data_IF_912071245435
#
_entry.id   IF_912071245435
#
_cell.length_a   1.000
_cell.length_b   1.000
_cell.length_c   1.000
_cell.angle_alpha   90.00
_cell.angle_beta   90.00
_cell.angle_gamma   90.00
#
_symmetry.space_group_name_H-M   'P 1'
#
loop_
_entity.id
_entity.type
_entity.pdbx_description
1 polymer ?
#
# COMPACT_ATOMS: atom_id res chain seq x y z
N UNK A 1 26.23 -3.89 26.71
CA UNK A 1 25.16 -4.73 26.32
C UNK A 1 25.45 -5.66 24.92
N UNK A 2 26.17 -6.70 25.05
CA UNK A 2 26.08 -7.71 23.79
C UNK A 2 24.64 -8.34 22.83
N UNK A 3 24.01 -7.22 22.26
CA UNK A 3 22.78 -7.88 21.53
C UNK A 3 23.70 -8.21 20.73
N UNK A 4 23.23 -9.58 20.58
CA UNK A 4 23.21 -10.50 19.19
C UNK A 4 22.60 -9.59 17.79
N UNK A 5 23.36 -9.31 16.89
CA UNK A 5 22.87 -8.39 15.67
C UNK A 5 21.71 -9.53 15.08
N UNK A 6 20.73 -8.70 14.49
CA UNK A 6 19.47 -9.41 14.25
C UNK A 6 20.18 -10.07 13.01
N UNK A 7 19.83 -11.30 12.70
CA UNK A 7 19.93 -12.10 11.18
C UNK A 7 18.55 -11.59 10.44
N UNK A 8 18.44 -11.11 9.11
CA UNK A 8 17.47 -11.41 8.56
C UNK A 8 17.56 -12.51 7.44
N UNK A 9 16.89 -13.14 7.10
CA UNK A 9 16.81 -14.23 5.79
C UNK A 9 15.87 -13.37 5.25
N UNK A 10 16.29 -14.12 3.66
CA UNK A 10 15.99 -13.53 2.64
C UNK A 10 14.65 -13.50 1.93
N UNK A 11 13.71 -14.51 2.15
CA UNK A 11 12.41 -14.54 2.72
C UNK A 11 11.36 -14.01 3.75
N UNK A 12 12.21 -13.47 4.78
CA UNK A 12 11.53 -12.42 5.72
C UNK A 12 11.96 -11.17 5.06
N UNK A 13 12.77 -10.77 4.20
CA UNK A 13 13.01 -9.45 3.16
C UNK A 13 11.87 -9.12 2.51
N UNK A 14 11.68 -10.87 1.46
CA UNK A 14 10.80 -10.64 0.45
C UNK A 14 9.12 -10.66 1.68
N UNK A 15 8.48 -10.43 2.76
CA UNK A 15 7.78 -10.82 2.88
C UNK A 15 7.41 -9.40 3.49
N UNK A 16 8.11 -8.39 3.34
CA UNK A 16 8.24 -6.53 3.23
C UNK A 16 8.16 -6.32 2.16
N UNK A 17 7.28 -6.19 1.14
CA UNK A 17 7.21 -5.56 -0.24
C UNK A 17 6.53 -4.69 -0.89
N UNK A 18 5.43 -4.06 0.35
CA UNK A 18 4.28 -3.68 -0.37
C UNK A 18 4.25 -2.16 1.03
N UNK A 19 3.23 -0.91 0.42
CA UNK A 19 2.79 0.09 1.18
C UNK A 19 3.10 0.15 2.99
N UNK A 20 2.32 -1.35 3.17
CA UNK A 20 1.96 -1.53 4.63
C UNK A 20 2.98 -2.40 5.37
N UNK A 21 4.16 -3.03 4.59
CA UNK A 21 5.03 -3.43 5.53
C UNK A 21 6.06 -3.61 3.77
N UNK A 22 7.13 -2.53 4.46
CA UNK A 22 8.28 -2.26 3.25
C UNK A 22 10.15 -2.04 4.00
N UNK A 23 10.20 -3.08 3.70
CA UNK A 23 12.19 -2.86 4.05
C UNK A 23 12.68 -3.36 2.99
N UNK A 24 14.11 -2.91 2.65
CA UNK A 24 14.71 -2.72 2.08
C UNK A 24 16.26 -3.32 2.72
N UNK A 25 17.03 -3.99 1.12
CA UNK A 25 18.40 -4.41 1.96
C UNK A 25 19.27 -3.10 1.29
N UNK A 26 19.99 -2.63 2.28
CA UNK A 26 21.20 -1.44 1.52
C UNK A 26 22.19 -1.87 2.26
N UNK A 27 23.45 -2.06 1.92
CA UNK A 27 24.93 -2.46 2.46
C UNK A 27 24.48 -3.67 2.95
N UNK A 28 23.92 -4.70 3.07
CA UNK A 28 24.08 -5.57 3.89
C UNK A 28 23.48 -5.98 5.03
N UNK A 29 22.66 -4.50 5.38
CA UNK A 29 22.04 -3.60 6.41
C UNK A 29 20.07 -4.25 6.20
N UNK A 30 19.24 -4.50 7.29
CA UNK A 30 18.05 -3.85 6.05
C UNK A 30 17.56 -3.45 7.11
N UNK A 31 16.47 -2.64 6.31
CA UNK A 31 15.70 -0.89 6.94
C UNK A 31 14.52 -1.34 6.79
N UNK A 32 13.72 -0.83 7.96
CA UNK A 32 11.84 -0.80 7.83
C UNK A 32 11.53 0.89 7.55
N UNK A 33 11.86 0.88 5.97
CA UNK A 33 10.61 2.25 5.44
C UNK A 33 9.70 2.26 5.40
N UNK A 34 8.46 1.47 5.59
CA UNK A 34 7.32 1.46 5.89
C UNK A 34 6.22 2.79 6.47
N UNK A 35 6.91 3.49 7.58
CA UNK A 35 6.46 4.70 7.76
C UNK A 35 7.80 6.02 7.74
N UNK A 36 8.86 5.65 6.64
CA UNK A 36 9.27 6.62 5.95
C UNK A 36 8.80 7.21 4.41
N UNK A 37 7.50 6.09 3.73
CA UNK A 37 7.68 6.26 2.62
C UNK A 37 6.72 7.95 2.17
N UNK A 38 5.76 8.08 2.85
CA UNK A 38 5.41 9.69 2.49
C UNK A 38 6.57 10.64 2.83
N UNK A 39 7.65 10.82 3.72
CA UNK A 39 8.82 11.68 3.57
C UNK A 39 9.82 11.73 3.09
N UNK A 40 9.86 10.50 1.95
CA UNK A 40 11.01 10.75 1.34
C UNK A 40 11.09 11.87 0.27
N UNK A 41 11.93 12.38 0.17
CA UNK A 41 12.15 13.40 -0.85
C UNK A 41 12.00 13.19 -2.43
N UNK A 42 12.36 11.44 -2.69
CA UNK A 42 12.10 10.67 -4.14
C UNK A 42 10.94 10.45 -4.36
N UNK A 43 9.81 10.32 -3.41
CA UNK A 43 8.89 10.13 -3.93
C UNK A 43 8.61 8.45 -3.02
N UNK A 44 7.24 8.13 -2.88
CA UNK A 44 7.01 6.75 -2.08
C UNK A 44 7.41 5.49 -3.21
N UNK A 45 7.00 5.80 -4.38
CA UNK A 45 7.62 4.94 -5.54
C UNK A 45 8.71 4.28 -6.01
N UNK A 46 10.06 5.22 -5.50
CA UNK A 46 11.23 5.11 -5.49
C UNK A 46 11.56 3.86 -4.76
N UNK A 47 11.23 3.90 -3.55
CA UNK A 47 11.50 3.08 -2.52
C UNK A 47 10.56 1.77 -2.50
N UNK A 48 9.32 1.89 -3.03
CA UNK A 48 8.00 0.31 -3.14
C UNK A 48 8.80 -0.59 -4.26
N UNK A 49 9.27 0.26 -5.27
CA UNK A 49 10.24 -0.38 -6.38
C UNK A 49 11.22 -1.62 -6.18
N UNK A 50 11.73 -1.01 -4.59
CA UNK A 50 13.19 -1.79 -3.97
C UNK A 50 12.34 -2.61 -2.36
N UNK A 51 10.88 -2.18 -2.09
CA UNK A 51 10.60 -3.19 -1.38
C UNK A 51 10.60 -4.52 -1.36
N UNK A 52 11.36 -5.21 -0.19
CA UNK A 52 11.74 -6.70 -0.19
C UNK A 52 13.07 -7.02 -1.11
N UNK A 53 13.69 -6.20 -1.61
CA UNK A 53 14.79 -6.19 -2.56
C UNK A 53 16.05 -5.45 -1.93
N UNK A 54 17.26 -5.77 -2.01
CA UNK A 54 18.55 -5.07 -2.49
C UNK A 54 18.49 -4.19 -3.49
N UNK A 55 18.75 -2.75 -2.66
CA UNK A 55 18.55 -1.21 -2.98
C UNK A 55 19.58 -0.79 -3.19
N UNK A 56 20.67 -1.45 -2.94
CA UNK A 56 22.38 -1.04 -2.21
C UNK A 56 22.76 -0.05 -3.62
N UNK A 57 22.77 -0.80 -4.92
CA UNK A 57 23.62 0.08 -5.62
C UNK A 57 23.08 1.36 -6.45
N UNK A 58 21.02 1.38 -6.14
CA UNK A 58 20.64 2.47 -6.70
C UNK A 58 20.48 3.45 -5.69
N UNK A 59 20.75 3.27 -4.31
CA UNK A 59 21.09 4.04 -3.20
C UNK A 59 21.83 4.65 -3.53
N UNK A 60 23.26 3.85 -3.95
CA UNK A 60 24.45 4.83 -3.88
C UNK A 60 24.95 5.46 -5.28
N UNK A 61 24.04 5.07 -6.26
CA UNK A 61 23.76 5.55 -7.49
C UNK A 61 23.19 7.32 -7.17
N UNK A 62 22.53 7.64 -6.15
CA UNK A 62 21.55 8.77 -6.31
C UNK A 62 22.61 9.89 -5.35
N UNK A 63 23.57 9.21 -4.31
CA UNK A 63 24.32 9.44 -3.70
C UNK A 63 23.42 10.54 -2.23
N UNK A 64 22.73 9.78 -2.15
CA UNK A 64 22.27 10.11 -0.55
C UNK A 64 23.17 11.16 0.54
N UNK A 65 22.77 12.12 0.91
CA UNK A 65 22.98 12.95 2.30
C UNK A 65 23.97 12.33 3.25
N UNK A 66 24.80 12.83 3.97
CA UNK A 66 24.88 12.14 5.36
C UNK A 66 23.98 11.84 6.40
N UNK A 67 23.15 13.27 6.25
CA UNK A 67 21.71 13.73 6.90
C UNK A 67 20.73 12.35 6.45
N UNK A 68 20.87 11.84 5.68
CA UNK A 68 19.79 10.38 4.65
C UNK A 68 20.20 9.25 5.68
N UNK A 69 21.68 8.96 5.33
CA UNK A 69 22.29 8.03 5.78
C UNK A 69 22.28 7.95 7.69
N UNK A 70 21.91 8.97 8.15
CA UNK A 70 21.75 8.72 9.54
C UNK A 70 20.39 8.52 9.94
N UNK A 71 19.43 9.38 9.11
CA UNK A 71 17.77 8.99 9.13
C UNK A 71 17.47 7.65 8.96
N UNK A 72 18.68 6.23 8.27
CA UNK A 72 18.48 5.57 7.78
C UNK A 72 18.61 4.18 8.75
N UNK A 73 19.95 4.43 9.47
CA UNK A 73 20.20 4.01 10.92
C UNK A 73 19.39 3.64 11.78
N UNK A 74 18.27 4.57 12.62
CA UNK A 74 17.55 4.71 13.02
C UNK A 74 15.88 3.68 12.61
N UNK A 75 15.97 3.34 11.59
CA UNK A 75 14.93 2.13 10.96
C UNK A 75 16.29 0.48 10.91
N UNK A 76 16.96 0.95 11.55
CA UNK A 76 17.87 -0.61 11.43
C UNK A 76 16.82 -1.83 11.79
N UNK A 77 16.54 -2.65 10.75
CA UNK A 77 16.07 -3.90 11.07
C UNK A 77 17.07 -4.81 11.65
N UNK A 78 18.26 -4.91 11.07
CA UNK A 78 18.77 -6.31 11.28
C UNK A 78 19.96 -6.35 10.15
N UNK A 79 20.99 -7.37 9.82
CA UNK A 79 22.06 -7.80 8.74
C UNK A 79 21.48 -8.69 8.06
N UNK A 80 21.24 -8.32 6.88
CA UNK A 80 21.12 -9.70 5.81
C UNK A 80 21.73 -10.84 6.26
N UNK A 81 20.93 -12.18 5.91
CA UNK A 81 22.02 -13.00 5.94
C UNK A 81 23.18 -13.08 5.09
N UNK A 82 24.33 -14.16 5.01
CA UNK A 82 25.44 -14.29 3.75
C UNK A 82 25.24 -14.87 2.86
N UNK A 83 23.90 -15.86 3.46
CA UNK A 83 23.62 -17.00 2.26
C UNK A 83 23.71 -16.48 0.62
N UNK A 84 23.78 -16.83 -0.27
CA UNK A 84 23.64 -16.25 -1.36
C UNK A 84 22.18 -15.76 -1.59
N UNK A 85 22.14 -14.39 -2.31
CA UNK A 85 20.51 -14.43 -2.77
C UNK A 85 20.15 -15.83 -3.65
N UNK A 86 18.39 -16.07 -2.93
CA UNK A 86 17.74 -17.53 -3.98
C UNK A 86 17.92 -17.33 -5.20
N UNK A 87 18.11 -18.21 -6.21
CA UNK A 87 18.01 -18.58 -7.53
C UNK A 87 16.50 -18.47 -7.35
N UNK A 88 15.70 -16.89 -8.66
CA UNK A 88 14.62 -16.74 -8.67
C UNK A 88 13.92 -15.73 -7.35
N UNK A 89 15.31 -15.64 -6.82
CA UNK A 89 14.38 -14.65 -5.34
C UNK A 89 13.63 -13.33 -5.96
N UNK A 90 14.02 -12.20 -7.24
CA UNK A 90 13.35 -11.27 -7.86
C UNK A 90 11.91 -11.77 -8.07
N UNK A 91 11.84 -12.81 -8.91
CA UNK A 91 10.48 -13.62 -8.93
C UNK A 91 9.55 -13.44 -7.99
N UNK A 92 10.22 -14.81 -6.69
CA UNK A 92 9.19 -14.23 -5.46
C UNK A 92 8.80 -13.26 -5.10
N UNK A 93 9.97 -12.05 -4.87
CA UNK A 93 9.25 -10.56 -4.31
C UNK A 93 8.18 -10.45 -5.39
N UNK A 94 8.27 -10.30 -6.62
CA UNK A 94 7.44 -9.79 -7.42
C UNK A 94 5.63 -10.78 -7.28
N UNK A 95 5.96 -12.13 -7.00
CA UNK A 95 4.59 -12.78 -6.22
C UNK A 95 3.92 -12.43 -5.58
N UNK A 96 4.79 -11.77 -4.50
CA UNK A 96 4.63 -11.58 -3.15
C UNK A 96 3.89 -10.02 -3.22
N UNK A 97 4.32 -9.27 -3.92
CA UNK A 97 3.71 -7.77 -4.31
C UNK A 97 2.36 -8.06 -4.75
N UNK A 98 2.07 -8.91 -5.66
CA UNK A 98 0.81 -8.93 -6.56
C UNK A 98 -0.10 -10.63 -5.80
N UNK A 99 0.27 -10.18 -4.25
CA UNK A 99 -1.18 -10.97 -3.41
C UNK A 99 -2.15 -9.91 -3.70
N UNK A 100 -2.64 -9.75 -4.32
CA UNK A 100 -4.21 -9.39 -4.52
C UNK A 100 -4.60 -10.34 -4.35
N UNK A 101 -5.99 -10.27 -3.43
CA UNK A 101 -6.98 -11.55 -2.93
C UNK A 101 -7.99 -11.50 -3.94
N UNK A 102 -7.16 -12.43 -4.97
CA UNK A 102 -8.12 -12.98 -6.81
C UNK A 102 -9.11 -13.52 -6.37
N UNK A 103 -10.32 -13.28 -6.23
CA UNK A 103 -11.39 -13.68 -6.11
C UNK A 103 -12.75 -13.01 -7.27
N UNK A 104 -12.18 -13.53 -8.70
CA UNK A 104 -13.07 -12.83 -9.59
C UNK A 104 -15.06 -13.14 -9.65
N UNK A 105 -15.14 -13.59 -8.60
CA UNK A 105 -16.40 -14.03 -8.73
C UNK A 105 -16.87 -13.76 -7.53
N UNK A 106 -16.08 -13.08 -6.37
CA UNK A 106 -16.33 -12.26 -5.35
C UNK A 106 -17.46 -11.22 -5.80
N UNK A 107 -18.61 -10.95 -5.07
CA UNK A 107 -19.61 -9.96 -5.39
C UNK A 107 -19.12 -8.86 -4.31
N UNK A 108 -18.94 -7.66 -5.01
CA UNK A 108 -18.69 -6.66 -4.11
C UNK A 108 -20.32 -5.39 -4.19
N UNK A 109 -20.35 -4.83 -3.41
CA UNK A 109 -21.46 -3.70 -3.57
C UNK A 109 -20.56 -2.80 -3.75
N UNK A 110 -21.26 -1.08 -4.16
CA UNK A 110 -20.97 -0.52 -4.42
C UNK A 110 -20.54 0.32 -2.91
N UNK A 111 -21.22 0.21 -1.83
CA UNK A 111 -20.60 0.38 -0.43
C UNK A 111 -19.08 0.43 0.08
N UNK A 112 -18.99 -1.02 0.03
CA UNK A 112 -17.63 -1.95 -0.12
C UNK A 112 -16.51 -1.19 -0.83
N UNK A 113 -17.10 -1.25 -2.13
CA UNK A 113 -16.03 -0.45 -3.13
C UNK A 113 -15.51 1.04 -2.35
N UNK A 114 -16.19 1.72 -2.17
CA UNK A 114 -16.42 2.79 -1.43
C UNK A 114 -15.14 3.44 -0.09
N UNK A 115 -15.01 2.16 0.07
CA UNK A 115 -14.37 1.88 1.80
C UNK A 115 -13.00 1.94 1.18
N UNK A 116 -12.61 1.30 -0.46
CA UNK A 116 -11.25 1.24 -0.83
C UNK A 116 -10.61 2.52 -1.84
N UNK A 117 -10.74 3.47 -1.14
CA UNK A 117 -10.60 5.15 -1.81
C UNK A 117 -8.97 5.80 -1.55
N UNK A 118 -8.37 4.96 -0.86
CA UNK A 118 -7.03 5.18 -0.16
C UNK A 118 -5.55 4.71 -1.00
N UNK A 119 -5.10 5.38 -1.08
CA UNK A 119 -3.24 5.09 -1.50
C UNK A 119 -2.90 3.54 -1.08
N UNK A 120 -3.05 3.55 0.22
CA UNK A 120 -2.72 1.95 0.93
C UNK A 120 -3.51 1.25 0.27
N UNK A 121 -4.92 1.52 0.13
CA UNK A 121 -6.48 0.76 -0.36
C UNK A 121 -7.31 1.16 -1.16
N UNK A 122 -6.19 1.01 -2.70
CA UNK A 122 -7.10 1.76 -3.74
C UNK A 122 -7.75 0.09 -4.68
N UNK A 123 -9.24 0.31 -4.66
CA UNK A 123 -10.00 -0.27 -6.00
C UNK A 123 -11.04 0.45 -6.65
N UNK A 124 -11.24 -0.08 -7.62
CA UNK A 124 -11.81 0.52 -9.14
C UNK A 124 -12.93 -0.40 -9.93
N UNK A 125 -13.81 0.17 -10.53
CA UNK A 125 -14.62 -0.79 -11.78
C UNK A 125 -14.35 -0.39 -12.42
N UNK A 126 -13.58 -1.32 -13.33
CA UNK A 126 -13.96 -1.39 -14.74
C UNK A 126 -14.38 -2.10 -15.42
N UNK A 127 -15.79 -1.92 -16.31
CA UNK A 127 -16.86 -2.77 -16.97
C UNK A 127 -17.45 -3.40 -16.06
N UNK A 128 -17.94 -3.27 -14.95
CA UNK A 128 -18.34 -3.75 -13.91
C UNK A 128 -17.57 -5.05 -13.19
N UNK A 129 -16.51 -5.09 -13.11
CA UNK A 129 -15.45 -5.89 -12.74
C UNK A 129 -14.79 -5.17 -11.70
N UNK A 130 -14.38 -5.67 -10.34
CA UNK A 130 -13.73 -4.33 -9.59
C UNK A 130 -11.92 -5.05 -9.65
N UNK A 131 -10.99 -3.99 -9.60
CA UNK A 131 -9.83 -4.49 -9.76
C UNK A 131 -9.05 -3.91 -8.47
N UNK A 132 -8.30 -4.58 -7.59
CA UNK A 132 -7.38 -3.87 -6.65
C UNK A 132 -6.20 -3.43 -7.44
N UNK A 133 -5.87 -2.33 -7.93
CA UNK A 133 -4.35 -1.79 -7.86
C UNK A 133 -3.89 -0.72 -6.90
N UNK A 134 -4.03 -1.41 -5.98
CA UNK A 134 -3.10 -0.42 -4.77
C UNK A 134 -1.35 -0.49 -4.87
N UNK A 135 -1.12 -1.77 -5.22
CA UNK A 135 0.18 -1.91 -5.58
C UNK A 135 0.35 -1.59 -6.83
N UNK A 136 -0.02 -1.45 -7.90
CA UNK A 136 -0.44 -1.33 -9.51
C UNK A 136 0.01 -0.03 -9.81
N UNK A 137 -0.46 0.79 -8.99
CA UNK A 137 -0.67 2.51 -8.85
C UNK A 137 0.33 3.45 -9.22
N UNK A 138 1.70 2.23 -9.03
CA UNK A 138 3.12 3.11 -9.21
C UNK A 138 4.02 2.63 -10.52
N UNK A 139 3.71 1.68 -10.95
CA UNK A 139 3.78 1.20 -12.09
C UNK A 139 2.99 1.09 -13.27
N UNK A 140 2.11 1.98 -13.00
CA UNK A 140 1.01 2.62 -14.33
C UNK A 140 1.47 4.01 -14.85
N UNK A 141 1.48 3.82 -16.22
CA UNK A 141 2.52 4.76 -17.22
C UNK A 141 1.95 5.95 -16.69
N UNK A 142 0.64 6.26 -16.72
CA UNK A 142 -0.10 7.56 -16.73
C UNK A 142 0.20 8.63 -15.12
N UNK A 143 0.82 7.55 -14.09
CA UNK A 143 1.11 7.93 -12.64
C UNK A 143 0.03 7.49 -12.01
N UNK A 144 0.14 7.53 -10.67
CA UNK A 144 -1.08 7.03 -9.62
C UNK A 144 -1.92 8.07 -9.64
N UNK A 145 -1.36 9.00 -9.53
CA UNK A 145 -2.43 10.59 -9.41
C UNK A 145 -3.80 10.50 -10.33
N UNK A 146 -3.89 9.64 -11.41
CA UNK A 146 -5.11 9.42 -12.08
C UNK A 146 -5.92 8.30 -11.54
N UNK A 147 -5.53 7.40 -11.11
CA UNK A 147 -6.00 5.78 -10.50
C UNK A 147 -6.64 5.98 -9.19
N UNK A 148 -5.79 7.26 -8.25
CA UNK A 148 -6.51 7.73 -6.84
C UNK A 148 -7.75 9.00 -7.63
N UNK A 149 -7.73 9.43 -8.76
CA UNK A 149 -9.24 10.34 -9.08
C UNK A 149 -10.43 9.18 -8.96
N UNK A 150 -10.14 8.72 -9.50
CA UNK A 150 -11.56 7.15 -8.93
C UNK A 150 -10.84 6.01 -8.18
N UNK A 151 -10.62 6.55 -6.67
CA UNK A 151 -10.45 5.18 -6.24
C UNK A 151 -11.74 4.95 -5.62
N UNK A 152 -12.15 3.65 -5.40
CA UNK A 152 -13.57 3.49 -4.49
C UNK A 152 -14.52 3.87 -6.00
N UNK A 153 -14.15 3.94 -7.07
CA UNK A 153 -15.01 4.70 -8.02
C UNK A 153 -15.05 3.84 -9.44
N UNK A 154 -16.63 3.83 -10.41
CA UNK A 154 -16.11 3.31 -11.75
C UNK A 154 -15.35 4.06 -12.88
N UNK A 155 -14.15 3.51 -12.87
CA UNK A 155 -12.88 4.10 -14.15
C UNK A 155 -13.66 3.49 -15.65
N UNK A 156 -14.39 2.51 -15.82
CA UNK A 156 -14.86 2.20 -17.34
C UNK A 156 -14.73 3.63 -18.34
N UNK A 157 -15.56 4.76 -17.81
CA UNK A 157 -15.06 5.84 -19.08
C UNK A 157 -13.32 6.46 -19.36
N UNK A 158 -12.90 6.62 -18.37
CA UNK A 158 -11.70 7.10 -18.26
C UNK A 158 -10.81 6.05 -19.03
N UNK A 159 -10.47 4.56 -18.78
CA UNK A 159 -9.99 3.32 -18.98
C UNK A 159 -10.22 3.28 -20.34
N UNK A 160 -11.60 3.41 -21.14
CA UNK A 160 -11.75 3.28 -22.45
C UNK A 160 -11.59 4.99 -22.96
N UNK A 161 -11.39 6.18 -23.07
CA UNK A 161 -10.82 7.32 -23.32
C UNK A 161 -9.48 7.01 -23.56
N UNK A 162 -8.48 7.07 -22.23
CA UNK A 162 -7.36 6.45 -22.27
C UNK A 162 -6.75 5.70 -23.72
N UNK A 163 -7.61 4.81 -24.45
CA UNK A 163 -7.08 4.62 -25.10
C UNK A 163 -6.42 3.15 -25.07
N UNK A 164 -6.15 2.32 -23.70
CA UNK A 164 -5.17 1.07 -23.74
C UNK A 164 -4.68 0.07 -24.59
N UNK A 165 -3.99 -0.46 -24.77
CA UNK A 165 -3.53 -1.37 -25.01
C UNK A 165 -3.95 -2.89 -25.01
N UNK A 166 -3.80 -3.84 -25.61
CA UNK A 166 -4.64 -4.80 -25.33
C UNK A 166 -3.66 -6.06 -24.09
N UNK A 167 -2.33 -5.26 -24.20
CA UNK A 167 -1.37 -5.65 -22.92
C UNK A 167 -1.57 -5.50 -21.92
N UNK A 168 -2.35 -4.08 -21.54
CA UNK A 168 -2.69 -3.51 -20.44
C UNK A 168 -4.31 -4.35 -19.81
N UNK A 169 -4.94 -4.46 -21.26
CA UNK A 169 -5.96 -5.30 -20.64
C UNK A 169 -5.51 -6.55 -19.84
N UNK A 170 -4.89 -7.50 -20.47
CA UNK A 170 -3.60 -8.69 -19.97
C UNK A 170 -3.50 -8.26 -18.65
N UNK A 171 -2.86 -7.34 -18.23
CA UNK A 171 -2.23 -6.91 -17.07
C UNK A 171 -3.72 -6.79 -15.84
N UNK A 172 -4.66 -5.82 -16.24
CA UNK A 172 -5.70 -5.74 -15.91
C UNK A 172 -6.46 -6.92 -15.04
N UNK A 173 -6.46 -7.80 -15.62
CA UNK A 173 -7.09 -9.14 -15.81
C UNK A 173 -6.37 -10.16 -14.16
N UNK A 174 -5.27 -9.92 -14.26
CA UNK A 174 -4.81 -10.32 -12.98
C UNK A 174 -5.22 -9.67 -11.72
N UNK A 175 -5.72 -8.36 -11.77
CA UNK A 175 -5.92 -7.55 -10.88
C UNK A 175 -7.21 -7.83 -10.21
N UNK A 176 -8.13 -8.33 -10.73
CA UNK A 176 -9.35 -8.59 -10.21
C UNK A 176 -9.67 -9.07 -9.17
N UNK A 177 -10.45 -8.27 -8.49
CA UNK A 177 -10.85 -8.96 -7.15
C UNK A 177 -12.76 -9.20 -6.79
N UNK A 178 -13.31 -9.09 -7.94
CA UNK A 178 -14.43 -9.64 -7.92
C UNK A 178 -15.17 -9.02 -8.98
N UNK A 179 -16.74 -8.52 -8.89
CA UNK A 179 -17.88 -8.16 -9.78
C UNK A 179 -18.57 -7.15 -8.69
N UNK A 180 -19.39 -5.95 -9.57
CA UNK A 180 -19.56 -5.40 -8.68
C UNK A 180 -20.95 -5.56 -8.97
N UNK A 181 -21.84 -5.30 -7.83
CA UNK A 181 -23.43 -5.44 -7.87
C UNK A 181 -24.31 -4.67 -6.98
N UNK A 182 -25.87 -4.48 -7.18
CA UNK A 182 -26.44 -3.64 -7.33
C UNK A 182 -26.34 -2.83 -7.66
N UNK A 183 -26.59 -1.12 -7.45
CA UNK A 183 -27.17 0.32 -8.73
C UNK A 183 -26.65 0.66 -7.61
N UNK A 184 -25.13 1.61 -8.20
CA UNK A 184 -24.37 2.91 -7.75
C UNK A 184 -25.56 3.78 -7.23
N UNK A 185 -25.42 4.06 -6.04
CA UNK A 185 -25.93 5.12 -5.11
C UNK A 185 -26.00 6.04 -5.88
N UNK A 186 -26.95 6.64 -6.39
CA UNK A 186 -26.81 8.31 -6.86
C UNK A 186 -26.97 9.07 -5.63
N UNK A 187 -25.83 9.80 -5.21
CA UNK A 187 -25.36 10.87 -4.31
C UNK A 187 -25.76 11.98 -5.14
N UNK A 188 -27.27 12.09 -5.39
CA UNK A 188 -27.23 13.94 -5.90
C UNK A 188 -28.07 14.31 -4.69
N UNK A 189 -27.21 15.33 -3.92
CA UNK A 189 -26.93 16.04 -3.21
C UNK A 189 -25.81 17.08 -2.89
N UNK A 190 -25.96 18.31 -3.86
CA UNK A 190 -25.37 19.65 -2.97
C UNK A 190 -26.38 19.67 -2.01
N UNK A 191 -25.16 20.14 -0.85
CA UNK A 191 -25.99 20.71 0.75
C UNK A 191 -25.17 20.01 2.14
N UNK A 192 -24.22 21.00 2.30
CA UNK A 192 -23.82 21.36 3.94
C UNK A 192 -24.82 20.97 4.47
N UNK A 193 -23.93 19.95 5.26
CA UNK A 193 -24.64 19.83 6.95
C UNK A 193 -24.19 18.62 6.97
N UNK A 194 -23.74 18.82 8.36
CA UNK A 194 -23.17 17.93 9.61
C UNK A 194 -24.06 17.14 10.08
N UNK A 195 -23.31 15.91 9.53
CA UNK A 195 -23.72 14.62 10.82
C UNK A 195 -23.01 13.26 11.43
N UNK A 196 -21.89 13.64 12.96
CA UNK A 196 -22.87 13.56 13.73
C UNK A 196 -22.92 11.51 14.04
N UNK A 197 -22.95 11.16 13.07
CA UNK A 197 -23.30 9.41 13.08
C UNK A 197 -22.01 8.61 13.55
N UNK A 198 -21.14 9.52 13.53
CA UNK A 198 -19.81 8.36 13.53
C UNK A 198 -18.84 8.56 15.19
N UNK A 199 -19.72 9.17 16.07
CA UNK A 199 -19.26 9.42 17.36
C UNK A 199 -19.86 8.08 18.37
N UNK A 200 -20.40 7.33 18.01
CA UNK A 200 -21.01 5.85 19.10
C UNK A 200 -20.39 4.58 19.47
N UNK A 201 -19.13 4.81 19.33
CA UNK A 201 -18.52 3.52 19.42
C UNK A 201 -17.15 3.67 20.07
N UNK A 202 -17.11 4.71 20.94
CA UNK A 202 -15.96 4.36 22.16
C UNK A 202 -16.33 5.27 23.36
N UNK A 203 -15.74 4.94 24.30
CA UNK A 203 -15.64 5.33 25.92
C UNK A 203 -16.70 4.38 26.54
N UNK A 204 -16.68 3.21 26.89
CA UNK A 204 -16.79 2.82 28.19
C UNK A 204 -14.92 2.78 28.88
N UNK A 205 -15.60 2.99 29.75
CA UNK A 205 -14.54 2.72 31.32
C UNK A 205 -13.98 4.34 31.38
N UNK A 206 -14.54 4.90 32.10
CA UNK A 206 -14.32 5.93 33.85
C UNK A 206 -15.07 6.23 34.02
N UNK A 207 -15.61 5.29 35.60
CA UNK A 207 -14.71 5.66 36.74
C UNK A 207 -15.69 5.98 37.64
N UNK A 208 -16.77 5.40 38.33
CA UNK A 208 -17.15 6.48 39.13
C UNK A 208 -16.54 7.15 40.43
N UNK A 209 -16.78 7.95 41.07
CA UNK A 209 -15.94 8.60 42.24
C UNK A 209 -17.16 10.02 42.69
N UNK A 210 -18.18 9.49 42.97
CA UNK A 210 -19.41 10.31 43.94
C UNK A 210 -18.43 10.42 44.85
N UNK A 211 -17.95 12.11 45.13
CA UNK A 211 -17.99 12.65 46.55
C UNK A 211 -18.48 13.94 46.37
N UNK A 212 -19.75 13.97 47.30
CA UNK A 212 -20.12 15.32 47.81
C UNK A 212 -19.89 15.86 49.00
N UNK A 213 -19.11 16.89 48.95
CA UNK A 213 -19.29 17.96 50.42
C UNK A 213 -20.08 19.04 49.91
N UNK A 214 -20.84 19.11 50.69
CA UNK A 214 -21.25 20.30 51.14
C UNK A 214 -22.15 20.38 52.55
N UNK A 215 -20.87 21.06 53.70
CA UNK A 215 -21.17 22.02 54.55
C UNK A 215 -19.50 22.18 54.88
#
# INVERSE_FOLDING_TARGET
MNGEKRIVQWNELADHCNRTSLWVAIEGQVFDVTTYLAEHPGGDDVLLKYGGLDGTQKFLDVNHSNYARSLRNARLVGTLTTDPQPIDYIKLVKSKKQKVNVNPNRQISWEELGQHNKKEDLWMVIEGKVYDVTDFQDDHPGGPAILLGKAGDDATAAFHDANHSQSAYRQLEKLQVGVITGVKPNVSGSGSSTNIIFLILLILAIGVGIFVITK
#
